data_IF_833706889828
#
_entry.id   IF_833706889828
#
_cell.length_a   1.000
_cell.length_b   1.000
_cell.length_c   1.000
_cell.angle_alpha   90.00
_cell.angle_beta   90.00
_cell.angle_gamma   90.00
#
_symmetry.space_group_name_H-M   'P 1'
#
loop_
_entity.id
_entity.type
_entity.pdbx_description
1 polymer ?
#
# COMPACT_ATOMS: atom_id res chain seq x y z
N UNK A 1 22.26 -1.69 -9.40
CA UNK A 1 21.49 -0.24 -8.06
C UNK A 1 20.00 -0.40 -8.88
N UNK A 2 18.78 -0.01 -8.22
CA UNK A 2 17.61 0.32 -8.70
C UNK A 2 16.18 -0.49 -8.83
N UNK A 3 15.85 -1.42 -8.55
CA UNK A 3 14.65 -2.36 -9.00
C UNK A 3 14.02 -2.42 -7.53
N UNK A 4 14.59 -2.52 -6.35
CA UNK A 4 13.45 -2.26 -4.92
C UNK A 4 13.31 -1.10 -4.82
N UNK A 5 13.68 -0.23 -5.40
CA UNK A 5 12.52 1.15 -5.25
C UNK A 5 11.62 1.92 -5.78
N UNK A 6 11.58 0.78 -7.41
CA UNK A 6 10.53 1.02 -8.62
C UNK A 6 9.18 0.86 -8.20
N UNK A 7 9.16 -0.63 -7.28
CA UNK A 7 7.83 -0.47 -6.92
C UNK A 7 7.22 -0.30 -5.90
N UNK A 8 7.86 0.07 -4.59
CA UNK A 8 6.79 2.13 -4.30
C UNK A 8 6.89 2.60 -4.80
N UNK A 9 7.39 3.54 -5.52
CA UNK A 9 7.46 4.32 -6.52
C UNK A 9 6.67 4.30 -7.36
N UNK A 10 6.09 3.63 -8.17
CA UNK A 10 5.72 3.16 -8.91
C UNK A 10 3.65 3.62 -8.63
N UNK A 11 4.30 2.77 -7.15
CA UNK A 11 2.53 2.58 -6.28
C UNK A 11 2.17 3.87 -5.75
N UNK A 12 3.20 4.67 -5.34
CA UNK A 12 2.89 6.56 -4.77
C UNK A 12 2.49 6.67 -6.00
N UNK A 13 2.87 6.98 -7.08
CA UNK A 13 2.75 7.53 -8.24
C UNK A 13 1.41 7.00 -8.58
N UNK A 14 0.45 5.92 -8.57
CA UNK A 14 -0.49 5.40 -9.02
C UNK A 14 -1.60 5.86 -8.17
N UNK A 15 -1.61 5.99 -6.97
CA UNK A 15 -2.39 6.64 -5.55
C UNK A 15 -2.36 8.36 -5.92
N UNK A 16 -1.37 8.68 -6.10
CA UNK A 16 -1.20 10.60 -7.03
C UNK A 16 -2.08 10.47 -7.86
N UNK A 17 -2.14 9.72 -8.82
CA UNK A 17 -2.93 9.60 -10.00
C UNK A 17 -3.98 9.85 -9.69
N UNK A 18 -4.37 8.57 -8.66
CA UNK A 18 -6.30 8.29 -8.24
C UNK A 18 -6.46 9.78 -7.41
N UNK A 19 -5.75 10.79 -6.73
CA UNK A 19 -5.70 11.63 -5.96
C UNK A 19 -6.22 12.52 -6.56
N UNK A 20 -5.60 12.77 -7.50
CA UNK A 20 -5.34 14.44 -9.01
C UNK A 20 -6.59 13.83 -9.94
N UNK A 21 -7.23 12.87 -10.11
CA UNK A 21 -8.31 12.08 -11.04
C UNK A 21 -9.55 12.44 -9.86
N UNK A 22 -9.99 11.68 -9.09
CA UNK A 22 -11.08 11.45 -8.19
C UNK A 22 -11.37 12.46 -7.59
N UNK A 23 -12.23 13.20 -7.80
CA UNK A 23 -13.17 14.35 -7.08
C UNK A 23 -13.68 14.35 -5.78
N UNK A 24 -13.44 12.98 -5.63
CA UNK A 24 -14.06 12.06 -4.25
C UNK A 24 -13.33 11.67 -3.42
N UNK A 25 -13.42 12.08 -2.40
CA UNK A 25 -12.74 11.31 -1.15
C UNK A 25 -12.60 10.40 -0.84
N UNK A 26 -13.87 9.73 -1.41
CA UNK A 26 -14.26 8.34 -1.18
C UNK A 26 -13.58 7.02 -1.29
N UNK A 27 -13.49 8.13 -3.11
CA UNK A 27 -12.80 6.95 -3.85
C UNK A 27 -11.08 6.74 -3.98
N UNK A 28 -10.83 8.09 -3.05
CA UNK A 28 -9.40 7.71 -2.91
C UNK A 28 -8.97 7.41 -1.75
N UNK A 29 -10.05 7.61 -0.91
CA UNK A 29 -9.64 6.20 0.47
C UNK A 29 -9.37 4.81 0.01
N UNK A 30 -11.19 3.93 -0.85
CA UNK A 30 -10.90 2.92 -1.43
C UNK A 30 -9.30 2.62 -2.33
N UNK A 31 -8.97 3.64 -3.08
CA UNK A 31 -7.57 2.75 -3.74
C UNK A 31 -6.75 2.90 -2.66
N UNK A 32 -6.55 3.78 -2.01
CA UNK A 32 -5.66 3.94 -0.66
C UNK A 32 -6.19 2.49 0.00
N UNK A 33 -6.78 2.21 0.85
CA UNK A 33 -6.93 0.68 1.10
C UNK A 33 -6.47 -0.50 0.48
N UNK A 34 -6.96 -0.60 -1.21
CA UNK A 34 -6.71 -1.56 -1.83
C UNK A 34 -5.57 -1.66 -1.83
N UNK A 35 -4.58 -0.10 -1.70
CA UNK A 35 -3.27 0.03 -1.66
C UNK A 35 -2.01 -0.55 -0.64
N UNK A 36 -2.68 -0.19 0.19
CA UNK A 36 -2.28 -0.75 1.67
C UNK A 36 -2.25 -2.31 1.81
N UNK A 37 -3.32 -2.93 1.54
CA UNK A 37 -3.36 -4.76 1.22
C UNK A 37 -2.38 -5.03 0.49
N UNK A 38 -2.11 -4.66 -0.89
CA UNK A 38 -1.91 -5.28 -2.10
C UNK A 38 0.12 -5.07 -2.04
N UNK A 39 0.32 -3.85 -0.93
CA UNK A 39 2.03 -3.31 -0.37
C UNK A 39 2.09 -4.60 1.06
N UNK A 40 1.02 -4.66 1.99
CA UNK A 40 1.10 -5.69 2.88
C UNK A 40 1.21 -7.45 2.00
N UNK A 41 0.52 -7.60 1.16
CA UNK A 41 1.02 -8.95 0.51
C UNK A 41 1.66 -8.89 -0.27
N UNK A 42 2.35 -8.31 -0.93
CA UNK A 42 3.93 -8.28 -1.87
C UNK A 42 5.14 -8.29 -0.39
N UNK A 43 4.62 -7.44 0.52
CA UNK A 43 5.85 -7.60 1.43
C UNK A 43 5.85 -8.83 1.89
N UNK A 44 4.87 -9.20 2.69
CA UNK A 44 4.56 -11.03 3.16
C UNK A 44 5.16 -12.03 2.06
N UNK A 45 4.55 -12.37 0.72
CA UNK A 45 4.60 -13.00 0.09
C UNK A 45 5.85 -13.16 -0.96
N UNK A 46 6.51 -11.55 -1.38
CA UNK A 46 7.39 -11.38 -2.33
C UNK A 46 8.13 -10.78 -1.87
N UNK A 47 8.76 -10.70 -0.41
CA UNK A 47 9.73 -9.29 0.17
C UNK A 47 10.91 -9.03 -0.63
N UNK A 48 11.36 -10.16 -1.55
CA UNK A 48 12.46 -9.88 -2.92
C UNK A 48 12.53 -8.66 -3.63
N UNK A 49 10.91 -8.63 -3.99
CA UNK A 49 10.36 -7.71 -5.13
C UNK A 49 10.89 -6.12 -4.69
N UNK A 50 10.55 -5.96 -3.52
CA UNK A 50 10.42 -4.44 -2.37
C UNK A 50 11.33 -4.53 -1.51
N UNK A 51 12.52 -5.32 -1.89
CA UNK A 51 14.06 -4.76 -1.37
C UNK A 51 13.88 -5.08 0.08
N UNK A 52 13.43 -6.13 0.63
CA UNK A 52 13.13 -6.64 2.03
C UNK A 52 13.63 -8.20 1.64
N UNK A 53 14.93 -8.21 1.37
CA UNK A 53 15.51 -8.97 1.12
C UNK A 53 16.59 -9.75 2.46
N UNK A 54 16.40 -10.26 2.98
CA UNK A 54 16.87 -10.98 4.64
C UNK A 54 15.96 -10.26 5.89
N UNK A 55 14.78 -9.72 5.80
CA UNK A 55 14.17 -8.92 6.56
C UNK A 55 12.99 -9.56 6.67
N UNK A 56 12.31 -10.78 7.51
CA UNK A 56 10.82 -11.11 7.45
C UNK A 56 10.76 -9.79 8.21
N UNK A 57 9.45 -9.37 7.49
CA UNK A 57 8.68 -8.35 7.82
C UNK A 57 8.24 -8.74 9.08
N UNK A 58 8.17 -7.62 9.89
CA UNK A 58 7.89 -8.17 11.47
C UNK A 58 6.35 -7.84 11.46
N UNK A 59 6.03 -9.14 12.20
CA UNK A 59 4.15 -9.25 12.40
C UNK A 59 3.32 -8.36 12.53
N UNK A 60 4.32 -7.31 13.11
CA UNK A 60 3.99 -6.24 13.79
C UNK A 60 3.30 -4.52 12.42
N UNK A 61 5.05 -4.82 11.50
CA UNK A 61 4.37 -4.05 10.43
C UNK A 61 3.22 -4.61 9.54
N UNK A 62 3.23 -5.67 9.08
CA UNK A 62 2.39 -6.39 8.26
C UNK A 62 0.70 -6.09 9.28
N UNK A 63 0.56 -6.15 10.52
CA UNK A 63 -0.72 -5.62 11.01
C UNK A 63 -0.58 -4.23 10.87
N UNK A 64 -0.02 -3.54 10.77
CA UNK A 64 -0.07 -2.06 11.06
C UNK A 64 -0.65 -1.83 9.81
N UNK A 65 0.13 -2.42 8.40
CA UNK A 65 -0.47 -1.96 7.19
C UNK A 65 -2.12 -2.52 7.43
N UNK A 66 -2.13 -3.57 7.59
CA UNK A 66 -3.70 -4.32 7.35
C UNK A 66 -4.76 -3.24 8.19
N UNK A 67 -4.29 -2.77 9.51
CA UNK A 67 -5.19 -2.10 10.05
C UNK A 67 -5.26 -0.89 9.46
N UNK A 68 -4.19 -0.10 9.15
CA UNK A 68 -4.69 1.61 8.08
C UNK A 68 -4.96 1.17 7.00
N UNK A 69 -5.28 0.08 6.62
CA UNK A 69 -5.78 -0.07 4.83
C UNK A 69 -7.97 -0.64 5.54
N UNK A 70 -8.00 -0.87 6.84
CA UNK A 70 -9.19 -1.52 6.93
C UNK A 70 -9.68 0.13 7.42
N UNK A 71 -9.06 1.00 8.25
CA UNK A 71 -8.80 2.23 8.51
C UNK A 71 -9.79 2.98 7.55
N UNK A 72 -9.20 3.52 6.53
CA UNK A 72 -9.32 4.00 4.94
C UNK A 72 -10.58 3.32 4.73
N UNK A 73 -10.74 2.25 4.82
CA UNK A 73 -12.28 1.76 4.25
C UNK A 73 -13.48 1.86 5.07
N UNK A 74 -12.56 2.08 6.49
CA UNK A 74 -14.17 2.39 7.33
C UNK A 74 -14.05 3.88 6.79
N UNK A 75 -13.40 4.76 6.70
CA UNK A 75 -13.46 6.15 6.60
C UNK A 75 -14.65 6.43 5.10
N UNK A 76 -14.10 5.52 4.59
CA UNK A 76 -14.45 5.75 2.98
C UNK A 76 -15.80 5.52 2.92
N UNK A 77 -16.31 4.43 3.97
CA UNK A 77 -17.95 4.03 3.55
C UNK A 77 -18.94 4.31 4.74
N UNK A 78 -18.51 5.41 5.68
CA UNK A 78 -19.01 6.68 5.99
C UNK A 78 -19.39 7.86 5.60
#
# INVERSE_FOLDING_TARGET
MSKKIIFPLIYIIVNLLVLLISKSSKLFLISGTFSLFLTATIMKFFPKYIGYEGEKLSNDDYFSLILAGVSFLLIALL
#
